data_IF_017854205107
#
_entry.id   IF_017854205107
#
_cell.length_a   1.000
_cell.length_b   1.000
_cell.length_c   1.000
_cell.angle_alpha   90.00
_cell.angle_beta   90.00
_cell.angle_gamma   90.00
#
_symmetry.space_group_name_H-M   'P 1'
#
loop_
_entity.id
_entity.type
_entity.pdbx_description
1 polymer ?
#
# COMPACT_ATOMS: atom_id res chain seq x y z
N UNK A 1 -44.37 20.12 7.91
CA UNK A 1 -43.52 19.49 8.80
C UNK A 1 -44.20 18.71 9.90
N UNK A 2 -44.66 17.86 9.93
CA UNK A 2 -45.39 16.98 10.70
C UNK A 2 -44.47 17.17 12.30
N UNK A 3 -45.46 17.22 13.21
CA UNK A 3 -45.58 17.79 14.54
C UNK A 3 -43.64 17.37 15.11
N UNK A 4 -43.42 16.48 14.93
CA UNK A 4 -42.28 15.49 15.71
C UNK A 4 -41.09 15.76 14.53
N UNK A 5 -40.67 15.72 13.14
CA UNK A 5 -40.03 15.97 12.44
C UNK A 5 -38.22 16.91 12.82
N UNK A 6 -37.40 15.82 13.03
CA UNK A 6 -35.97 16.41 13.79
C UNK A 6 -34.77 16.29 13.20
N UNK A 7 -33.77 16.47 12.98
CA UNK A 7 -32.35 15.89 12.81
C UNK A 7 -31.76 14.98 14.14
N UNK A 8 -32.29 15.59 15.29
CA UNK A 8 -31.77 14.42 15.90
C UNK A 8 -33.02 13.27 16.97
N UNK A 9 -33.71 12.88 15.85
CA UNK A 9 -34.48 12.03 15.92
C UNK A 9 -33.74 10.50 16.96
N UNK A 10 -32.69 9.91 16.20
CA UNK A 10 -31.70 9.22 16.58
C UNK A 10 -31.79 9.22 17.89
N UNK A 11 -30.80 10.27 18.33
CA UNK A 11 -30.79 10.38 19.88
C UNK A 11 -32.23 10.37 20.85
N UNK A 12 -33.11 11.09 20.16
CA UNK A 12 -34.32 10.73 21.00
C UNK A 12 -35.19 9.55 21.32
N UNK A 13 -34.79 8.88 20.24
CA UNK A 13 -35.62 7.18 20.06
C UNK A 13 -34.36 6.65 21.00
N UNK A 14 -33.25 6.74 20.72
CA UNK A 14 -32.29 5.76 21.83
C UNK A 14 -32.64 6.54 22.83
N UNK A 15 -32.41 7.47 23.95
CA UNK A 15 -32.93 8.07 25.15
C UNK A 15 -34.50 7.78 25.48
N UNK A 16 -35.31 7.31 24.79
CA UNK A 16 -36.31 7.12 25.08
C UNK A 16 -37.06 5.72 25.16
N UNK A 17 -36.26 5.16 24.21
CA UNK A 17 -36.11 3.39 24.33
C UNK A 17 -35.89 2.85 25.63
N UNK A 18 -34.34 3.51 26.47
CA UNK A 18 -33.49 3.18 27.01
C UNK A 18 -34.47 3.45 28.62
N UNK A 19 -35.35 5.03 28.64
CA UNK A 19 -35.72 4.74 29.89
C UNK A 19 -37.34 3.77 29.65
N UNK A 20 -37.93 3.35 28.63
CA UNK A 20 -38.65 2.75 28.47
C UNK A 20 -38.37 1.36 28.93
N UNK A 21 -37.28 0.90 28.79
CA UNK A 21 -36.46 -0.31 29.19
C UNK A 21 -36.85 -0.15 30.99
N UNK A 22 -36.37 0.79 31.54
CA UNK A 22 -36.20 0.79 32.72
C UNK A 22 -37.34 1.57 33.49
N UNK A 23 -38.46 1.41 32.77
CA UNK A 23 -39.81 1.58 33.16
C UNK A 23 -41.14 2.82 33.01
N UNK A 24 -39.66 3.79 32.41
CA UNK A 24 -41.00 4.67 32.08
C UNK A 24 -41.99 4.87 31.18
N UNK A 25 -42.94 5.32 31.55
CA UNK A 25 -44.38 5.19 30.55
C UNK A 25 -44.70 6.05 29.99
N UNK A 26 -44.36 7.56 30.86
CA UNK A 26 -44.84 9.22 29.91
C UNK A 26 -43.98 9.86 30.11
N UNK A 27 -43.89 10.73 28.70
CA UNK A 27 -43.28 12.11 28.45
C UNK A 27 -44.19 13.16 28.24
N UNK A 28 -43.01 14.05 28.74
CA UNK A 28 -43.55 15.75 28.77
C UNK A 28 -42.71 16.42 27.76
N UNK A 29 -43.07 17.04 27.05
CA UNK A 29 -42.02 18.07 26.31
C UNK A 29 -42.65 19.56 26.84
N UNK A 30 -41.23 20.15 26.57
CA UNK A 30 -40.95 21.52 27.22
C UNK A 30 -40.90 22.00 26.14
N UNK A 31 -40.68 21.95 24.77
CA UNK A 31 -40.89 22.92 24.20
C UNK A 31 -41.78 22.53 22.96
N UNK A 32 -43.24 23.58 22.36
CA UNK A 32 -43.89 23.40 21.44
C UNK A 32 -42.78 22.69 20.16
N UNK A 33 -42.68 21.13 19.34
CA UNK A 33 -41.88 20.87 18.13
C UNK A 33 -42.18 21.53 17.15
N UNK A 34 -43.13 22.48 17.21
CA UNK A 34 -43.39 23.00 15.85
C UNK A 34 -42.77 24.48 15.84
N UNK A 35 -42.52 24.97 16.95
CA UNK A 35 -41.51 25.99 16.91
C UNK A 35 -40.09 26.03 16.95
N UNK A 36 -39.56 25.11 17.00
CA UNK A 36 -38.07 24.76 17.04
C UNK A 36 -37.92 23.37 16.34
N UNK A 37 -36.78 22.31 16.19
CA UNK A 37 -36.29 21.48 15.95
C UNK A 37 -36.13 20.68 17.38
N UNK A 38 -37.36 19.72 17.78
CA UNK A 38 -37.00 19.00 18.97
C UNK A 38 -35.40 18.26 19.49
N UNK A 39 -34.92 19.07 20.49
CA UNK A 39 -33.87 17.88 20.46
C UNK A 39 -34.07 17.16 21.80
N UNK A 40 -33.21 16.01 22.45
CA UNK A 40 -33.23 15.31 23.43
C UNK A 40 -33.61 15.75 24.66
N UNK A 41 -32.98 17.39 25.16
CA UNK A 41 -32.99 17.64 26.32
C UNK A 41 -34.64 18.66 26.94
N UNK A 42 -35.20 18.57 25.55
CA UNK A 42 -36.71 18.97 25.27
C UNK A 42 -37.64 18.30 26.21
N UNK A 43 -36.88 16.61 26.30
CA UNK A 43 -37.78 15.67 26.81
C UNK A 43 -37.93 15.19 28.08
N UNK A 44 -38.60 15.38 28.79
CA UNK A 44 -38.50 14.93 29.89
C UNK A 44 -39.65 13.41 30.28
N UNK A 45 -38.97 12.68 31.18
CA UNK A 45 -39.40 11.00 30.95
C UNK A 45 -39.66 10.81 32.72
N UNK A 46 -41.21 10.15 32.49
CA UNK A 46 -41.67 9.74 33.72
C UNK A 46 -41.80 8.42 34.01
N UNK A 47 -41.82 7.75 35.18
CA UNK A 47 -42.84 6.41 35.32
C UNK A 47 -43.86 6.52 35.73
N UNK A 48 -44.93 7.26 36.31
CA UNK A 48 -46.19 7.62 36.65
C UNK A 48 -47.04 8.51 35.98
N UNK A 49 -47.59 8.43 36.07
CA UNK A 49 -48.66 9.85 35.13
C UNK A 49 -48.54 10.45 36.32
N UNK A 50 -49.00 10.69 37.43
CA UNK A 50 -49.22 12.13 38.32
C UNK A 50 -47.36 12.49 38.31
N UNK A 51 -46.80 11.87 38.27
CA UNK A 51 -45.58 12.25 38.36
C UNK A 51 -45.32 13.55 37.38
N UNK A 52 -45.50 13.31 35.93
CA UNK A 52 -45.42 13.70 34.54
C UNK A 52 -46.58 15.07 34.57
N UNK A 53 -47.42 14.95 35.57
CA UNK A 53 -48.66 16.20 35.43
C UNK A 53 -48.36 17.30 36.37
N UNK A 54 -47.35 16.33 37.60
CA UNK A 54 -46.45 17.51 38.72
C UNK A 54 -46.14 18.12 38.58
N UNK A 55 -45.04 17.69 37.35
CA UNK A 55 -43.63 18.55 36.76
C UNK A 55 -44.79 19.26 35.54
N UNK A 56 -45.88 19.47 34.54
CA UNK A 56 -45.80 19.94 33.82
C UNK A 56 -46.76 21.17 34.59
N UNK A 57 -47.53 20.96 35.59
CA UNK A 57 -48.17 21.83 36.45
C UNK A 57 -47.29 22.76 36.85
N UNK A 58 -46.03 22.36 37.62
CA UNK A 58 -44.59 23.00 38.16
C UNK A 58 -44.46 24.14 37.16
N UNK A 59 -44.37 23.57 35.95
CA UNK A 59 -43.78 24.34 34.85
C UNK A 59 -45.02 25.46 34.15
N UNK A 60 -46.39 25.27 34.32
CA UNK A 60 -47.06 26.06 33.68
C UNK A 60 -47.54 27.40 34.95
N UNK A 61 -47.26 27.29 35.82
CA UNK A 61 -46.97 28.14 37.04
C UNK A 61 -46.06 29.30 36.94
N UNK A 62 -44.61 28.70 36.55
CA UNK A 62 -43.82 29.43 35.80
C UNK A 62 -43.70 29.90 34.38
N UNK A 63 -44.49 29.93 33.89
CA UNK A 63 -44.35 30.48 32.66
C UNK A 63 -44.00 29.83 31.42
N UNK A 64 -43.46 28.75 32.08
CA UNK A 64 -41.91 28.27 30.84
C UNK A 64 -42.95 27.02 30.06
N UNK A 65 -44.35 26.35 29.65
CA UNK A 65 -44.89 26.01 29.07
C UNK A 65 -45.72 27.05 28.16
N UNK A 66 -45.92 27.04 27.12
CA UNK A 66 -47.02 28.03 25.74
C UNK A 66 -48.13 27.59 25.94
N UNK A 67 -48.90 28.15 27.05
CA UNK A 67 -50.47 27.43 27.20
C UNK A 67 -51.27 27.99 28.15
N UNK A 68 -51.53 29.39 27.92
CA UNK A 68 -52.51 29.93 28.46
C UNK A 68 -53.83 29.69 28.45
N UNK A 69 -54.62 29.06 29.09
CA UNK A 69 -55.87 28.84 28.96
C UNK A 69 -57.06 28.06 27.80
N UNK A 70 -56.73 26.89 27.67
CA UNK A 70 -57.95 26.33 26.56
C UNK A 70 -57.68 24.71 27.15
N UNK A 71 -58.58 23.89 27.33
CA UNK A 71 -58.97 22.50 28.11
C UNK A 71 -58.94 21.57 27.20
N UNK A 72 -57.58 21.94 25.87
CA UNK A 72 -56.87 21.06 25.88
C UNK A 72 -55.10 20.77 25.85
N UNK A 73 -55.27 19.65 27.19
CA UNK A 73 -53.58 19.83 26.88
C UNK A 73 -52.98 18.08 26.47
N UNK A 74 -53.48 17.94 25.22
CA UNK A 74 -53.70 16.27 24.43
C UNK A 74 -51.53 16.47 23.98
N UNK A 75 -51.05 17.89 23.48
CA UNK A 75 -49.99 18.07 22.56
C UNK A 75 -48.41 17.73 24.02
N UNK A 76 -48.67 18.35 24.97
CA UNK A 76 -47.15 18.35 26.07
C UNK A 76 -46.61 17.07 27.00
N UNK A 77 -47.90 15.78 26.71
CA UNK A 77 -47.56 14.63 27.17
C UNK A 77 -48.56 13.56 27.03
N UNK A 78 -47.95 13.21 26.62
CA UNK A 78 -48.20 11.48 25.78
C UNK A 78 -47.59 10.09 26.49
N UNK A 79 -48.13 9.09 26.27
CA UNK A 79 -47.16 7.80 26.21
C UNK A 79 -46.01 7.76 25.67
N UNK A 80 -44.97 7.03 26.37
CA UNK A 80 -44.04 7.06 25.74
C UNK A 80 -44.06 6.18 24.21
N UNK A 81 -45.06 4.52 24.37
CA UNK A 81 -45.29 4.03 23.33
C UNK A 81 -46.24 4.79 21.82
N UNK A 82 -46.84 5.98 21.84
CA UNK A 82 -47.38 6.56 21.32
C UNK A 82 -46.50 7.71 20.57
N UNK A 83 -45.89 8.29 21.21
CA UNK A 83 -44.58 8.99 21.03
C UNK A 83 -43.98 8.69 20.41
N UNK A 84 -43.19 7.13 20.42
CA UNK A 84 -42.35 6.25 19.98
C UNK A 84 -42.50 6.17 18.30
N UNK A 85 -44.38 6.16 18.34
CA UNK A 85 -44.62 5.87 17.51
C UNK A 85 -44.89 6.74 16.27
N UNK A 86 -45.41 8.15 17.23
CA UNK A 86 -45.53 9.27 15.87
C UNK A 86 -44.17 9.86 15.39
N UNK A 87 -42.69 9.93 16.49
CA UNK A 87 -41.55 10.63 16.41
C UNK A 87 -40.96 9.41 14.82
N UNK A 88 -40.98 7.77 15.18
CA UNK A 88 -40.73 7.16 14.31
C UNK A 88 -41.48 7.30 12.33
N UNK A 89 -42.48 7.77 12.77
CA UNK A 89 -43.75 7.59 11.21
C UNK A 89 -42.90 9.22 11.11
N UNK A 90 -42.85 10.47 11.47
CA UNK A 90 -42.44 12.05 11.24
C UNK A 90 -41.07 11.61 10.65
N UNK A 91 -40.01 10.72 10.83
CA UNK A 91 -38.78 10.46 11.07
C UNK A 91 -38.41 8.55 10.75
N UNK A 92 -38.84 8.39 9.17
CA UNK A 92 -38.31 6.93 8.68
C UNK A 92 -37.14 6.82 8.66
N UNK A 93 -36.07 7.68 7.82
CA UNK A 93 -34.94 7.14 8.03
C UNK A 93 -34.01 7.21 9.21
N UNK A 94 -34.21 7.84 9.95
CA UNK A 94 -33.48 7.80 11.60
C UNK A 94 -33.88 6.43 12.32
N UNK A 95 -35.65 6.08 11.65
CA UNK A 95 -36.38 4.50 12.05
C UNK A 95 -35.26 3.57 11.16
N UNK A 96 -35.44 3.84 10.57
CA UNK A 96 -34.17 2.91 9.65
C UNK A 96 -33.30 2.59 10.20
N UNK A 97 -32.37 3.40 9.79
CA UNK A 97 -31.07 3.64 11.04
C UNK A 97 -30.84 2.90 11.77
N UNK A 98 -31.51 2.99 13.27
CA UNK A 98 -31.74 2.48 14.41
C UNK A 98 -32.04 1.14 14.29
N UNK A 99 -33.20 0.60 13.64
CA UNK A 99 -33.48 -1.11 13.10
C UNK A 99 -32.03 -1.78 12.33
N UNK A 100 -31.17 -1.18 11.97
CA UNK A 100 -29.95 -1.63 11.48
C UNK A 100 -29.07 -1.83 12.25
N UNK A 101 -28.36 -0.97 13.50
CA UNK A 101 -27.97 -0.81 14.15
C UNK A 101 -28.15 -2.16 15.63
N UNK A 102 -29.47 -2.14 15.04
CA UNK A 102 -29.48 -3.25 16.19
C UNK A 102 -29.79 -4.51 15.46
N UNK A 103 -29.38 -4.92 14.49
CA UNK A 103 -29.76 -6.15 13.43
C UNK A 103 -30.90 -6.14 13.55
N UNK A 104 -32.12 -5.84 13.58
CA UNK A 104 -33.53 -6.03 12.97
C UNK A 104 -33.67 -6.05 11.58
N UNK A 105 -33.27 -5.23 10.81
CA UNK A 105 -33.20 -5.56 9.20
C UNK A 105 -31.96 -6.05 8.96
N UNK A 106 -31.67 -6.84 8.38
CA UNK A 106 -30.60 -6.96 7.67
C UNK A 106 -30.38 -6.36 6.51
N UNK A 107 -30.46 -4.83 6.25
CA UNK A 107 -30.27 -4.32 5.11
C UNK A 107 -29.07 -4.47 3.88
N UNK A 108 -29.09 -5.25 2.93
CA UNK A 108 -27.97 -4.99 2.49
C UNK A 108 -28.09 -3.66 1.16
N UNK A 109 -28.81 -3.10 1.67
CA UNK A 109 -28.80 -1.70 0.69
C UNK A 109 -28.35 0.10 1.17
N UNK A 110 -28.41 -0.30 2.94
CA UNK A 110 -28.59 0.83 3.51
C UNK A 110 -27.03 1.29 4.36
N UNK A 111 -25.98 0.28 4.50
CA UNK A 111 -24.52 0.55 4.48
C UNK A 111 -24.03 1.17 3.83
N UNK A 112 -24.26 2.26 2.99
CA UNK A 112 -24.42 3.00 2.08
C UNK A 112 -23.89 4.29 2.63
N UNK A 113 -22.69 3.96 3.23
CA UNK A 113 -21.61 5.49 2.93
C UNK A 113 -21.28 4.97 2.28
N UNK A 114 -21.81 5.62 0.87
CA UNK A 114 -20.89 5.04 -0.65
C UNK A 114 -19.93 5.68 -0.60
N UNK A 115 -18.93 4.60 -1.06
CA UNK A 115 -17.05 4.79 -1.11
C UNK A 115 -17.12 6.04 -2.03
N UNK A 116 -16.32 6.84 -1.51
CA UNK A 116 -15.75 7.82 -2.36
C UNK A 116 -15.23 7.50 -3.82
N UNK A 117 -15.96 7.66 -5.23
CA UNK A 117 -15.56 7.12 -6.35
C UNK A 117 -14.71 7.97 -6.71
N UNK A 118 -14.84 9.20 -6.57
CA UNK A 118 -13.50 10.09 -7.43
C UNK A 118 -12.20 9.78 -6.57
N UNK A 119 -12.08 9.66 -5.07
CA UNK A 119 -10.70 8.86 -4.57
C UNK A 119 -10.70 7.78 -4.59
N UNK A 120 -11.85 6.31 -5.25
CA UNK A 120 -10.96 5.22 -5.65
C UNK A 120 -10.17 5.80 -7.51
N UNK A 121 -11.24 6.10 -7.89
CA UNK A 121 -10.68 6.37 -9.04
C UNK A 121 -8.99 7.34 -8.94
N UNK A 122 -9.01 8.42 -8.16
CA UNK A 122 -7.37 8.93 -8.09
C UNK A 122 -6.60 7.93 -7.57
N UNK A 123 -7.48 7.04 -6.55
CA UNK A 123 -6.00 6.10 -6.43
C UNK A 123 -5.49 4.87 -7.29
N UNK A 124 -6.87 4.02 -8.12
CA UNK A 124 -6.73 3.54 -8.74
C UNK A 124 -5.35 4.45 -9.88
N UNK A 125 -5.46 5.41 -10.27
CA UNK A 125 -4.55 5.86 -11.12
C UNK A 125 -3.14 6.47 -10.52
N UNK A 126 -3.19 6.62 -9.07
CA UNK A 126 -1.96 6.58 -8.35
C UNK A 126 -1.30 5.70 -8.90
N UNK A 127 -1.50 4.07 -8.26
CA UNK A 127 -1.23 2.74 -7.86
C UNK A 127 -1.03 2.54 -9.51
N UNK A 128 -1.45 3.00 -10.72
CA UNK A 128 -1.38 2.97 -11.75
C UNK A 128 0.22 3.48 -12.35
N UNK A 129 0.11 4.52 -11.93
CA UNK A 129 1.31 5.20 -12.14
C UNK A 129 2.23 5.18 -11.68
N UNK A 130 2.36 4.37 -10.28
CA UNK A 130 3.66 3.71 -9.64
C UNK A 130 3.92 2.32 -10.18
N UNK A 131 3.19 1.81 -11.05
CA UNK A 131 3.41 0.90 -12.13
C UNK A 131 2.88 -0.77 -11.10
N UNK A 132 2.05 -0.54 -9.83
CA UNK A 132 1.48 -1.47 -9.47
C UNK A 132 0.11 -2.57 -10.44
N UNK A 133 0.81 -4.05 -10.52
CA UNK A 133 -0.76 -4.49 -10.88
C UNK A 133 -1.93 -4.23 -11.17
N UNK A 134 -2.52 -4.63 -12.28
CA UNK A 134 -3.97 -4.26 -12.17
C UNK A 134 -4.70 -4.92 -11.05
N UNK A 135 -4.59 -5.63 -10.41
CA UNK A 135 -5.03 -6.81 -9.53
C UNK A 135 -5.14 -5.97 -8.16
N UNK A 136 -4.00 -5.08 -8.08
CA UNK A 136 -4.22 -3.82 -7.24
C UNK A 136 -5.18 -3.03 -7.08
N UNK A 137 -5.62 -2.54 -8.34
CA UNK A 137 -6.94 -1.91 -8.71
C UNK A 137 -7.96 -2.40 -8.58
N UNK A 138 -8.33 -3.94 -8.19
CA UNK A 138 -9.78 -3.90 -8.13
C UNK A 138 -9.66 -4.93 -6.71
N UNK A 139 -8.80 -5.13 -5.60
CA UNK A 139 -8.66 -5.44 -4.36
C UNK A 139 -8.61 -3.93 -3.45
N UNK A 140 -8.01 -2.97 -4.28
CA UNK A 140 -8.79 -1.70 -3.71
C UNK A 140 -9.90 -1.22 -3.52
N UNK A 141 -10.67 -1.44 -4.80
CA UNK A 141 -12.28 -0.88 -5.01
C UNK A 141 -12.81 -2.30 -3.78
N UNK A 142 -12.84 -3.69 -3.37
CA UNK A 142 -13.26 -4.61 -2.85
C UNK A 142 -12.69 -4.19 -0.94
N UNK A 143 -11.56 -3.19 -1.03
CA UNK A 143 -11.46 -3.22 0.52
C UNK A 143 -11.91 -1.65 0.96
N UNK A 144 -12.29 -1.09 0.03
CA UNK A 144 -12.61 0.26 0.15
C UNK A 144 -14.32 0.35 0.80
N UNK A 145 -15.27 -0.14 -0.43
CA UNK A 145 -16.45 -0.99 0.05
C UNK A 145 -16.65 -0.93 1.42
N UNK A 146 -15.85 -2.04 1.77
CA UNK A 146 -15.82 -2.49 3.48
C UNK A 146 -15.73 -0.91 4.48
N UNK A 147 -14.85 0.33 4.05
CA UNK A 147 -14.92 1.21 4.41
C UNK A 147 -14.15 1.17 6.07
N UNK A 148 -12.83 0.36 6.18
CA UNK A 148 -12.35 -0.23 7.02
C UNK A 148 -11.31 1.07 6.96
N UNK A 149 -11.08 1.58 8.51
CA UNK A 149 -10.21 2.63 8.95
C UNK A 149 -8.60 2.80 8.62
N UNK A 150 -7.98 1.11 8.09
CA UNK A 150 -6.66 0.63 7.60
C UNK A 150 -7.02 -0.29 6.71
N UNK A 151 -6.21 -0.69 5.61
CA UNK A 151 -6.30 -1.84 5.26
C UNK A 151 -5.02 -1.63 4.31
N UNK A 152 -4.69 -3.14 3.66
CA UNK A 152 -3.25 -3.35 3.21
C UNK A 152 -3.51 -4.08 1.71
N UNK A 153 -3.19 -3.54 0.70
CA UNK A 153 -3.51 -4.59 -0.72
C UNK A 153 -1.80 -5.02 -1.23
N UNK A 154 -1.97 -6.30 -1.40
CA UNK A 154 -0.70 -6.88 -2.07
C UNK A 154 -0.51 -7.11 -3.10
N UNK A 155 1.07 -6.89 -3.51
CA UNK A 155 1.41 -7.37 -5.14
C UNK A 155 2.84 -7.83 -4.81
N UNK A 156 3.25 -8.40 -6.07
CA UNK A 156 4.41 -8.95 -6.22
C UNK A 156 5.10 -8.49 -7.40
N UNK A 157 6.25 -8.89 -7.34
CA UNK A 157 7.12 -8.33 -8.74
C UNK A 157 8.20 -9.61 -8.83
N UNK A 158 8.78 -10.13 -10.04
CA UNK A 158 9.72 -11.00 -10.36
C UNK A 158 11.03 -10.41 -9.57
N UNK A 159 11.91 -11.04 -9.09
CA UNK A 159 13.17 -10.73 -8.61
C UNK A 159 14.61 -11.73 -8.36
N UNK A 160 15.61 -11.52 -8.45
CA UNK A 160 16.62 -12.29 -8.85
C UNK A 160 16.92 -14.02 -7.68
N UNK A 161 16.09 -13.56 -6.80
CA UNK A 161 16.08 -15.10 -5.76
C UNK A 161 14.48 -15.37 -5.70
N UNK A 162 13.62 -15.01 -6.26
CA UNK A 162 12.16 -14.85 -6.03
C UNK A 162 11.72 -13.79 -6.27
N UNK A 163 10.36 -14.26 -5.56
CA UNK A 163 9.83 -12.61 -6.07
C UNK A 163 10.13 -11.50 -4.82
N UNK A 164 9.74 -10.35 -5.21
CA UNK A 164 9.55 -9.13 -4.06
C UNK A 164 8.39 -8.93 -3.92
N UNK A 165 8.16 -8.72 -2.49
CA UNK A 165 6.76 -9.12 -2.02
C UNK A 165 6.48 -7.22 -1.78
N UNK A 166 5.04 -6.67 -2.61
CA UNK A 166 4.98 -5.34 -2.08
C UNK A 166 3.60 -5.49 -1.31
N UNK A 167 3.50 -4.64 -0.11
CA UNK A 167 2.81 -4.37 0.70
C UNK A 167 2.23 -2.79 0.33
N UNK A 168 1.11 -2.11 -0.11
CA UNK A 168 0.92 -0.91 -0.02
C UNK A 168 -0.32 -0.89 1.39
N UNK A 169 -0.29 0.30 1.97
CA UNK A 169 -1.08 1.20 2.86
C UNK A 169 -1.62 2.27 2.87
N UNK A 170 -2.91 1.69 2.79
CA UNK A 170 -4.08 2.75 2.46
C UNK A 170 -4.91 3.39 4.06
N UNK A 171 -5.16 4.49 4.50
CA UNK A 171 -5.81 4.70 5.64
C UNK A 171 -6.71 5.89 5.08
N UNK A 172 -8.02 5.57 5.63
CA UNK A 172 -9.22 6.42 5.88
C UNK A 172 -8.93 7.65 6.37
N UNK A 173 -9.57 8.69 6.30
CA UNK A 173 -9.48 9.95 7.16
C UNK A 173 -10.56 10.08 8.17
N UNK A 174 -9.67 10.52 9.41
CA UNK A 174 -11.06 10.45 10.33
C UNK A 174 -11.81 11.37 10.13
N UNK A 175 -12.38 11.84 9.73
CA UNK A 175 -13.12 13.58 9.07
C UNK A 175 -13.97 13.36 8.05
N UNK A 176 -13.32 12.69 7.04
CA UNK A 176 -14.05 12.40 5.52
C UNK A 176 -13.86 10.71 5.28
N UNK A 177 -15.04 10.22 4.57
CA UNK A 177 -14.54 9.22 3.53
C UNK A 177 -13.96 8.81 2.54
N UNK A 178 -12.63 9.83 2.56
CA UNK A 178 -11.54 9.99 1.51
C UNK A 178 -10.32 8.46 2.43
N UNK A 179 -9.64 8.14 1.65
CA UNK A 179 -8.67 7.71 1.89
C UNK A 179 -7.34 7.94 1.31
N UNK A 180 -6.62 7.89 1.58
CA UNK A 180 -4.41 8.16 1.28
C UNK A 180 -4.05 6.70 1.40
N UNK A 181 -3.05 6.63 0.07
CA UNK A 181 -1.95 6.15 -0.21
C UNK A 181 -0.81 6.60 0.39
N UNK A 182 -0.22 6.85 1.26
CA UNK A 182 1.11 7.68 1.78
C UNK A 182 2.80 6.54 1.67
N UNK A 183 2.35 5.03 1.91
CA UNK A 183 3.51 4.45 1.65
C UNK A 183 2.76 3.22 1.60
N UNK A 184 4.07 2.46 0.59
CA UNK A 184 3.93 1.03 0.90
C UNK A 184 5.42 0.43 1.46
N UNK A 185 5.29 -1.09 1.25
CA UNK A 185 6.23 -1.58 1.75
C UNK A 185 7.10 -2.61 0.90
N UNK A 186 8.63 -2.59 0.32
CA UNK A 186 8.91 -3.78 -0.60
C UNK A 186 9.57 -4.62 0.10
N UNK A 187 9.76 -6.14 0.26
CA UNK A 187 10.55 -7.12 1.12
C UNK A 187 11.08 -8.21 0.33
N UNK A 188 12.28 -8.20 -0.07
CA UNK A 188 13.26 -9.07 -1.12
C UNK A 188 13.90 -10.40 0.12
N UNK A 189 13.51 -11.54 -0.29
CA UNK A 189 14.14 -13.09 0.73
C UNK A 189 15.04 -13.33 -0.39
N UNK A 190 15.20 -14.15 0.49
CA UNK A 190 16.40 -15.58 -0.44
C UNK A 190 15.49 -16.86 -0.93
N UNK A 191 14.62 -16.68 -1.30
CA UNK A 191 13.45 -18.15 -1.52
C UNK A 191 13.45 -17.86 -3.00
N UNK A 192 13.80 -19.44 -3.29
CA UNK A 192 14.22 -19.57 -4.61
C UNK A 192 12.48 -19.38 -5.63
N UNK A 193 12.79 -19.13 -6.90
CA UNK A 193 10.89 -19.17 -7.48
C UNK A 193 10.37 -20.18 -7.40
N UNK A 194 9.53 -20.62 -7.02
CA UNK A 194 8.70 -21.96 -6.77
C UNK A 194 7.81 -22.21 -8.32
N UNK A 195 7.50 -23.27 -8.61
CA UNK A 195 6.97 -24.10 -9.76
C UNK A 195 5.39 -23.51 -9.77
N UNK A 196 4.71 -23.01 -10.79
CA UNK A 196 3.41 -22.75 -10.85
C UNK A 196 2.34 -23.52 -10.41
N UNK A 197 1.40 -22.97 -9.57
CA UNK A 197 0.17 -23.62 -8.78
C UNK A 197 0.76 -24.40 -7.58
N UNK A 198 1.87 -23.85 -6.88
CA UNK A 198 2.74 -24.08 -5.83
C UNK A 198 2.07 -23.15 -4.38
N UNK A 199 1.85 -23.24 -3.26
CA UNK A 199 1.81 -22.12 -2.73
C UNK A 199 2.29 -22.80 -0.95
N UNK A 200 2.80 -21.48 -0.21
CA UNK A 200 3.41 -22.12 1.23
C UNK A 200 2.43 -22.18 2.03
N UNK A 201 2.55 -23.23 3.05
CA UNK A 201 1.59 -23.59 3.75
C UNK A 201 2.87 -23.88 5.30
N UNK A 202 1.52 -23.57 6.39
CA UNK A 202 2.21 -23.40 7.57
C UNK A 202 1.21 -24.49 8.17
N UNK A 203 1.60 -25.69 8.58
CA UNK A 203 1.04 -27.02 8.76
C UNK A 203 1.44 -26.95 10.78
N UNK A 204 0.27 -26.50 11.58
CA UNK A 204 0.26 -26.74 13.05
C UNK A 204 -0.18 -27.65 13.85
N UNK A 205 -0.11 -28.00 14.96
CA UNK A 205 -0.88 -29.27 15.83
C UNK A 205 -2.18 -28.59 16.13
N UNK A 206 -3.32 -29.46 15.85
CA UNK A 206 -4.47 -29.03 16.18
C UNK A 206 -4.87 -30.23 17.21
N UNK A 207 -5.74 -29.36 18.32
CA UNK A 207 -5.37 -29.69 19.91
C UNK A 207 -6.76 -30.40 19.72
N UNK A 208 -7.74 -30.46 18.89
CA UNK A 208 -9.23 -30.68 18.89
C UNK A 208 -9.18 -32.38 18.20
N UNK A 209 -7.88 -31.83 17.03
CA UNK A 209 -8.07 -33.22 16.37
C UNK A 209 -6.48 -33.70 15.89
N UNK A 210 -5.67 -34.92 16.59
CA UNK A 210 -4.31 -34.25 16.46
C UNK A 210 -4.12 -35.12 15.02
N UNK A 211 -5.03 -36.03 14.25
CA UNK A 211 -5.09 -36.32 12.83
C UNK A 211 -4.98 -35.49 11.59
N UNK A 212 -5.87 -34.21 12.14
CA UNK A 212 -5.78 -33.33 11.42
C UNK A 212 -5.47 -31.44 11.40
N UNK A 213 -4.33 -31.48 10.76
CA UNK A 213 -3.41 -30.48 11.36
C UNK A 213 -4.04 -28.88 10.98
N UNK A 214 -3.99 -27.80 11.60
CA UNK A 214 -4.29 -26.56 11.12
C UNK A 214 -3.54 -26.25 9.74
N UNK A 215 -3.72 -25.92 8.90
CA UNK A 215 -2.74 -25.29 7.40
C UNK A 215 -3.96 -24.06 7.60
N UNK A 216 -2.20 -23.45 7.03
CA UNK A 216 -2.27 -22.02 6.66
C UNK A 216 -1.75 -21.34 6.23
N UNK A 217 -2.35 -21.48 4.29
CA UNK A 217 -1.85 -21.10 3.35
C UNK A 217 -1.51 -19.49 2.86
N UNK A 218 -0.52 -19.37 2.01
CA UNK A 218 0.62 -17.82 1.91
C UNK A 218 0.77 -17.85 0.75
N UNK A 219 0.40 -16.38 -0.18
CA UNK A 219 0.50 -16.01 -1.85
C UNK A 219 2.33 -15.43 -1.30
N UNK A 220 3.10 -15.43 -0.17
CA UNK A 220 4.05 -14.73 -0.03
C UNK A 220 4.82 -15.99 0.98
N UNK A 221 6.28 -15.84 0.13
CA UNK A 221 7.19 -16.99 0.85
C UNK A 221 7.95 -16.59 2.22
N UNK A 222 8.03 -15.15 2.43
CA UNK A 222 8.81 -14.21 3.52
C UNK A 222 7.31 -14.36 4.70
N UNK A 223 6.24 -14.06 4.07
CA UNK A 223 5.42 -14.33 5.64
C UNK A 223 4.96 -15.58 5.57
N UNK A 224 5.05 -16.50 5.14
CA UNK A 224 4.77 -17.82 5.41
C UNK A 224 6.29 -18.08 6.08
N UNK A 225 7.42 -17.41 5.50
CA UNK A 225 8.82 -17.89 6.87
C UNK A 225 8.48 -17.54 8.36
N UNK A 226 7.93 -15.61 7.88
CA UNK A 226 7.69 -15.34 9.97
C UNK A 226 6.63 -15.79 10.21
N UNK A 227 5.69 -15.78 9.94
CA UNK A 227 4.28 -16.59 10.60
C UNK A 227 4.95 -17.77 11.07
N UNK A 228 5.52 -18.77 10.51
CA UNK A 228 6.36 -20.21 10.77
C UNK A 228 7.28 -19.69 12.22
N UNK A 229 7.99 -18.68 12.09
CA UNK A 229 9.49 -18.15 12.69
C UNK A 229 8.40 -17.60 13.91
N UNK A 230 7.78 -16.84 13.90
CA UNK A 230 7.00 -16.65 15.41
C UNK A 230 5.80 -17.68 15.76
N UNK A 231 5.15 -18.73 15.23
CA UNK A 231 4.55 -19.97 15.85
C UNK A 231 5.29 -20.32 16.84
N UNK A 232 4.95 -20.66 18.28
CA UNK A 232 5.53 -21.68 19.26
C UNK A 232 5.61 -22.83 19.44
N UNK A 233 4.41 -23.32 18.85
CA UNK A 233 4.00 -25.06 19.29
C UNK A 233 4.82 -25.71 17.80
N UNK A 234 4.67 -26.73 17.78
CA UNK A 234 4.84 -28.15 16.75
C UNK A 234 4.07 -27.31 15.45
N UNK A 235 5.21 -27.47 14.68
CA UNK A 235 4.62 -26.68 12.64
C UNK A 235 5.35 -27.08 12.36
N UNK A 236 5.02 -27.15 11.01
CA UNK A 236 5.91 -27.00 9.64
C UNK A 236 5.83 -26.13 8.70
N UNK A 237 6.68 -25.70 8.18
CA UNK A 237 6.35 -24.87 6.89
C UNK A 237 7.12 -26.00 5.35
N UNK A 238 5.85 -25.64 4.68
CA UNK A 238 5.99 -26.67 3.27
C UNK A 238 5.73 -25.50 2.47
N UNK A 239 6.25 -26.31 1.25
CA UNK A 239 5.73 -25.49 0.00
C UNK A 239 4.94 -27.12 -0.88
N UNK A 240 3.26 -26.70 -1.91
CA UNK A 240 2.95 -27.50 -2.59
C UNK A 240 1.61 -27.11 -3.24
N UNK A 241 1.05 -28.12 -3.71
CA UNK A 241 -0.31 -28.10 -4.33
C UNK A 241 -1.59 -28.16 -3.61
N UNK A 242 -1.31 -28.71 -2.41
CA UNK A 242 -2.04 -29.13 -1.38
C UNK A 242 -0.83 -29.61 0.36
N UNK A 243 -1.91 -29.70 1.03
CA UNK A 243 -1.26 -30.36 2.40
C UNK A 243 -0.94 -32.03 1.91
N UNK A 244 -1.14 -32.94 0.96
CA UNK A 244 -1.03 -33.77 0.88
C UNK A 244 -0.07 -34.34 -0.04
N UNK A 245 0.23 -32.85 -0.91
CA UNK A 245 1.38 -33.29 -2.11
C UNK A 245 2.30 -32.12 -1.76
N UNK A 246 2.84 -32.17 -0.74
CA UNK A 246 3.95 -30.92 -0.17
C UNK A 246 5.51 -31.76 0.18
N UNK A 247 6.36 -30.46 0.09
CA UNK A 247 7.92 -30.79 0.30
C UNK A 247 7.76 -30.21 1.50
N UNK A 248 8.16 -30.46 2.38
CA UNK A 248 8.71 -29.86 3.79
C UNK A 248 10.05 -29.11 3.61
N UNK A 249 10.07 -28.15 4.36
CA UNK A 249 11.03 -26.74 3.96
C UNK A 249 11.67 -26.65 5.22
N UNK A 250 11.16 -26.63 6.68
CA UNK A 250 11.64 -26.52 7.95
C UNK A 250 10.46 -27.33 9.04
N UNK A 251 10.58 -27.25 9.83
CA UNK A 251 9.91 -28.10 11.05
C UNK A 251 10.46 -27.51 12.41
N UNK A 252 9.72 -27.83 13.32
CA UNK A 252 9.65 -27.11 14.63
C UNK A 252 9.12 -27.86 15.55
N UNK A 253 9.48 -28.60 16.73
CA UNK A 253 8.84 -28.94 17.70
C UNK A 253 8.83 -28.56 18.93
N UNK A 254 7.77 -28.65 19.69
CA UNK A 254 7.31 -27.38 20.79
C UNK A 254 8.00 -25.82 20.89
N UNK A 255 8.26 -25.09 19.58
CA UNK A 255 9.06 -24.13 18.89
C UNK A 255 10.32 -23.65 18.46
N UNK A 256 11.10 -25.22 18.98
CA UNK A 256 12.19 -25.36 18.67
C UNK A 256 12.47 -25.61 17.21
N UNK A 257 13.49 -25.33 16.18
CA UNK A 257 13.48 -25.41 15.13
C UNK A 257 14.53 -27.14 14.88
N UNK A 258 13.92 -27.74 14.64
CA UNK A 258 14.69 -29.32 14.30
C UNK A 258 14.89 -30.08 12.95
N UNK A 259 14.52 -29.00 12.06
CA UNK A 259 15.01 -29.51 10.73
C UNK A 259 14.63 -27.93 9.59
N UNK A 260 15.55 -27.50 8.52
CA UNK A 260 15.36 -26.95 7.35
C UNK A 260 16.08 -27.72 6.56
N UNK A 261 15.37 -27.72 5.61
CA UNK A 261 15.86 -28.00 4.07
C UNK A 261 16.92 -27.46 3.55
N UNK A 262 18.32 -28.35 2.96
CA UNK A 262 19.42 -27.59 2.46
C UNK A 262 19.55 -26.53 1.26
N UNK A 263 18.13 -26.39 0.49
CA UNK A 263 18.37 -25.54 -0.41
C UNK A 263 17.40 -24.31 0.13
N UNK A 264 16.67 -24.52 1.56
CA UNK A 264 16.12 -23.42 1.78
C UNK A 264 16.56 -23.06 2.72
N UNK A 265 18.02 -23.22 3.14
CA UNK A 265 18.45 -23.00 4.41
C UNK A 265 18.90 -20.82 4.83
N UNK A 266 19.55 -20.67 2.87
CA UNK A 266 19.46 -19.33 2.72
C UNK A 266 18.75 -18.28 2.97
N UNK A 267 17.06 -19.33 2.53
CA UNK A 267 15.91 -18.42 2.66
C UNK A 267 15.13 -18.35 4.06
N UNK A 268 15.92 -19.32 4.91
CA UNK A 268 15.27 -19.51 6.35
C UNK A 268 15.93 -18.93 7.04
N UNK A 269 17.87 -18.85 7.04
CA UNK A 269 18.45 -18.18 7.95
C UNK A 269 18.54 -16.74 7.83
N UNK A 270 18.58 -16.15 6.66
CA UNK A 270 18.44 -14.82 5.82
C UNK A 270 17.64 -13.89 6.57
N UNK A 271 17.58 -12.56 7.15
CA UNK A 271 16.39 -11.85 7.31
C UNK A 271 16.45 -11.79 5.54
N UNK A 272 15.27 -11.28 5.49
CA UNK A 272 14.36 -10.71 4.34
C UNK A 272 14.67 -8.76 3.90
N UNK A 273 14.94 -8.71 3.28
CA UNK A 273 15.38 -7.22 3.00
C UNK A 273 14.18 -6.18 2.71
N UNK A 274 14.26 -6.00 3.98
CA UNK A 274 12.68 -5.09 3.88
C UNK A 274 12.66 -3.26 4.40
N UNK A 275 11.58 -2.47 3.15
CA UNK A 275 12.10 -1.10 3.04
C UNK A 275 10.85 -0.37 2.82
N UNK A 276 10.50 0.47 3.70
CA UNK A 276 9.30 1.34 3.46
C UNK A 276 9.76 2.23 2.28
N UNK A 277 9.11 2.96 1.63
CA UNK A 277 8.58 3.81 0.32
C UNK A 277 7.71 4.47 0.20
N UNK A 278 7.70 5.84 1.05
CA UNK A 278 6.79 7.07 1.12
C UNK A 278 6.58 7.23 -0.17
N UNK A 279 5.23 7.94 -0.47
CA UNK A 279 4.72 8.18 -1.46
C UNK A 279 3.64 9.45 -1.78
N UNK A 280 3.23 10.46 -2.49
CA UNK A 280 1.98 10.85 -2.34
C UNK A 280 1.70 11.38 -3.72
N UNK A 281 0.53 10.97 -4.26
CA UNK A 281 -0.65 11.42 -5.34
C UNK A 281 0.42 10.67 -6.45
N UNK A 282 0.38 9.56 -6.32
CA UNK A 282 1.51 9.02 -7.31
C UNK A 282 2.69 8.94 -7.58
N UNK A 283 3.06 10.00 -7.00
CA UNK A 283 5.23 10.29 -7.21
C UNK A 283 5.65 9.77 -5.82
N UNK A 284 6.99 9.05 -6.57
CA UNK A 284 8.15 8.29 -5.17
C UNK A 284 8.33 7.36 -6.21
N UNK A 285 9.10 6.81 -5.50
CA UNK A 285 9.69 5.37 -5.97
C UNK A 285 8.60 4.31 -6.69
N UNK A 286 8.33 3.88 -7.64
CA UNK A 286 7.88 3.12 -8.87
C UNK A 286 8.04 1.43 -7.65
N UNK A 287 7.07 1.16 -8.15
CA UNK A 287 6.90 -0.59 -7.68
C UNK A 287 8.70 -1.42 -7.81
N UNK A 288 8.61 -0.84 -8.84
CA UNK A 288 9.89 -1.49 -9.87
C UNK A 288 11.38 -1.14 -8.83
N UNK A 289 11.59 0.43 -9.57
CA UNK A 289 12.57 1.12 -8.46
C UNK A 289 12.79 0.06 -6.81
N UNK A 290 11.54 0.20 -6.28
CA UNK A 290 11.69 -0.22 -5.03
C UNK A 290 12.20 -1.61 -4.81
N UNK A 291 11.58 -2.55 -5.41
CA UNK A 291 12.12 -3.76 -5.56
C UNK A 291 13.04 -3.93 -6.07
N UNK A 292 14.04 -3.67 -7.15
CA UNK A 292 15.50 -3.06 -7.52
C UNK A 292 16.15 -3.05 -6.23
N UNK A 293 15.91 -1.81 -5.28
CA UNK A 293 16.45 -1.38 -4.34
C UNK A 293 16.75 -2.42 -3.30
N UNK A 294 15.79 -2.64 -2.89
CA UNK A 294 15.57 -3.84 -1.72
C UNK A 294 16.43 -5.25 -2.16
N UNK A 295 16.78 -5.50 -3.81
CA UNK A 295 17.77 -6.37 -4.22
C UNK A 295 19.22 -5.57 -4.24
N UNK A 296 19.36 -4.39 -3.83
CA UNK A 296 20.39 -3.94 -3.76
C UNK A 296 21.44 -3.40 -4.65
N UNK A 297 20.49 -2.82 -5.99
CA UNK A 297 20.52 -2.16 -6.76
C UNK A 297 20.21 -0.28 -6.26
N UNK A 298 20.90 -0.18 -7.24
CA UNK A 298 20.88 1.67 -7.65
C UNK A 298 19.86 2.29 -8.43
N UNK A 299 18.90 2.93 -8.29
CA UNK A 299 18.26 3.65 -9.10
C UNK A 299 18.29 5.03 -9.29
N UNK A 300 18.24 5.79 -10.53
CA UNK A 300 18.10 7.30 -10.74
C UNK A 300 16.92 7.81 -10.49
N UNK A 301 16.94 9.07 -10.05
CA UNK A 301 16.00 9.56 -9.49
C UNK A 301 16.49 11.28 -10.45
N UNK A 302 15.42 11.47 -10.92
CA UNK A 302 15.94 13.37 -11.42
C UNK A 302 14.84 13.99 -11.16
N UNK A 303 13.60 13.84 -10.26
CA UNK A 303 12.60 14.67 -8.90
C UNK A 303 12.75 15.32 -7.81
N UNK A 304 14.17 14.26 -7.34
CA UNK A 304 14.46 14.68 -6.09
C UNK A 304 14.33 16.52 -5.50
N UNK A 305 14.14 16.81 -4.47
CA UNK A 305 13.97 18.21 -3.80
C UNK A 305 15.21 18.33 -2.94
N UNK A 306 15.81 19.53 -2.47
CA UNK A 306 16.67 20.13 -1.68
C UNK A 306 15.71 19.86 -0.31
N UNK A 307 15.22 19.60 0.68
CA UNK A 307 14.10 20.29 1.66
C UNK A 307 14.53 21.83 2.19
N UNK A 308 15.77 22.01 2.19
CA UNK A 308 16.55 23.23 2.39
C UNK A 308 16.22 24.15 2.09
N UNK A 309 16.27 24.08 0.64
CA UNK A 309 16.52 25.52 -0.36
C UNK A 309 15.54 25.42 -1.40
N UNK A 310 14.68 24.15 -1.62
CA UNK A 310 13.33 23.73 -2.46
C UNK A 310 14.21 23.66 -3.96
N UNK A 311 15.60 23.31 -4.03
CA UNK A 311 16.05 23.33 -5.38
C UNK A 311 16.04 21.73 -6.01
N UNK A 312 15.87 21.65 -7.02
CA UNK A 312 15.94 20.03 -7.72
C UNK A 312 16.98 19.47 -8.15
N UNK A 313 17.15 18.36 -7.68
CA UNK A 313 18.25 18.08 -7.78
C UNK A 313 18.03 15.69 -8.45
N UNK A 314 19.10 15.85 -9.00
CA UNK A 314 19.31 14.06 -9.63
C UNK A 314 19.95 13.70 -9.09
N UNK A 315 19.83 12.24 -8.82
CA UNK A 315 20.82 11.31 -8.04
C UNK A 315 20.67 9.74 -8.28
N UNK A 316 21.72 9.12 -8.55
CA UNK A 316 22.23 8.01 -8.12
C UNK A 316 21.50 7.47 -6.75
N UNK A 317 20.37 6.41 -6.17
CA UNK A 317 20.16 6.41 -4.70
C UNK A 317 20.34 4.51 -4.98
N UNK A 318 20.82 4.30 -3.53
CA UNK A 318 20.64 2.95 -3.56
C UNK A 318 20.71 2.66 -1.56
N UNK A 319 20.14 1.72 -1.58
CA UNK A 319 20.04 0.98 0.13
C UNK A 319 21.25 1.11 0.77
N UNK A 320 21.54 1.92 1.91
CA UNK A 320 23.02 1.63 2.71
C UNK A 320 22.67 0.54 3.59
N UNK A 321 23.44 -0.64 3.26
CA UNK A 321 23.40 -1.44 4.08
C UNK A 321 24.51 -2.08 4.55
N UNK A 322 25.44 -0.31 4.78
CA UNK A 322 26.36 -1.02 5.69
C UNK A 322 26.04 -0.01 7.19
N UNK A 323 25.33 0.90 6.96
CA UNK A 323 24.62 1.70 8.22
C UNK A 323 24.03 1.43 8.85
N UNK A 324 23.55 1.30 10.43
CA UNK A 324 22.35 0.72 11.12
C UNK A 324 21.21 1.20 10.62
N UNK A 325 20.45 0.82 10.64
CA UNK A 325 18.69 0.93 10.39
C UNK A 325 18.16 2.17 11.44
N UNK A 326 17.46 2.98 11.35
CA UNK A 326 16.58 4.03 11.73
C UNK A 326 16.05 3.32 12.47
N UNK A 327 15.11 3.93 13.65
CA UNK A 327 14.57 3.59 14.48
C UNK A 327 12.87 3.01 13.86
N UNK A 328 12.51 3.33 12.57
CA UNK A 328 11.55 2.57 11.89
C UNK A 328 12.04 1.44 11.62
N UNK A 329 13.17 1.03 11.57
CA UNK A 329 13.90 -0.32 11.07
C UNK A 329 13.89 -0.05 9.54
N UNK A 330 14.09 1.00 8.88
CA UNK A 330 14.28 1.26 7.34
C UNK A 330 15.60 1.59 7.27
N UNK A 331 16.37 1.02 6.29
CA UNK A 331 18.21 1.00 5.78
C UNK A 331 17.81 2.85 4.95
N UNK A 332 18.74 3.83 5.65
CA UNK A 332 19.64 4.47 4.95
C UNK A 332 19.59 4.89 3.37
N UNK A 333 19.42 5.71 2.72
CA UNK A 333 19.66 6.03 1.36
C UNK A 333 21.03 6.75 1.27
N UNK A 334 21.58 5.66 0.61
CA UNK A 334 23.22 6.51 0.00
C UNK A 334 23.02 6.89 -1.39
N UNK A 335 23.19 8.20 -1.44
CA UNK A 335 22.86 9.25 -2.63
C UNK A 335 24.38 9.12 -3.28
N UNK A 336 23.94 9.69 -4.80
CA UNK A 336 25.82 9.53 -5.68
C UNK A 336 24.81 10.81 -6.45
N UNK A 337 25.15 12.12 -6.08
CA UNK A 337 24.29 13.35 -6.98
C UNK A 337 25.12 13.76 -8.23
N UNK A 338 24.14 13.81 -9.36
CA UNK A 338 24.28 14.04 -10.71
C UNK A 338 24.49 14.80 -11.40
N UNK A 339 25.13 15.40 -11.92
CA UNK A 339 26.52 15.02 -12.47
C UNK A 339 27.41 15.22 -11.94
N UNK A 340 27.70 15.76 -10.01
CA UNK A 340 28.63 16.18 -9.10
C UNK A 340 29.50 15.12 -8.71
N UNK A 341 28.91 13.68 -8.71
CA UNK A 341 29.34 12.23 -8.38
C UNK A 341 30.52 12.21 -9.50
N UNK A 342 29.75 12.11 -10.55
CA UNK A 342 31.19 12.24 -11.93
C UNK A 342 30.78 10.69 -12.45
N UNK A 343 29.47 10.37 -12.73
CA UNK A 343 28.99 8.68 -12.96
C UNK A 343 28.41 9.15 -14.26
N UNK A 344 28.29 8.79 -15.13
CA UNK A 344 27.57 9.02 -16.52
C UNK A 344 27.10 7.38 -17.17
N UNK A 345 26.13 7.50 -17.89
CA UNK A 345 25.61 6.31 -17.31
C UNK A 345 26.25 5.72 -19.16
N UNK A 346 25.67 7.11 -19.84
CA UNK A 346 25.69 6.54 -21.21
C UNK A 346 27.21 6.48 -22.47
N UNK A 347 28.41 7.21 -21.21
CA UNK A 347 29.54 7.44 -21.64
C UNK A 347 30.37 5.98 -20.55
N UNK A 348 29.90 5.57 -19.99
CA UNK A 348 29.94 3.99 -19.55
C UNK A 348 29.64 3.07 -20.56
N UNK A 349 28.45 3.57 -21.09
CA UNK A 349 27.98 2.06 -21.85
C UNK A 349 28.70 1.81 -23.01
N UNK A 350 29.10 3.37 -23.69
CA UNK A 350 30.50 3.38 -24.69
C UNK A 350 31.76 2.77 -24.59
N UNK A 351 31.62 2.02 -23.14
CA UNK A 351 32.99 1.94 -22.84
C UNK A 351 33.15 0.52 -23.52
N UNK A 352 31.79 -0.08 -23.34
CA UNK A 352 31.79 -1.76 -23.17
C UNK A 352 31.43 -2.02 -24.80
N UNK A 353 31.80 -3.42 -25.56
CA UNK A 353 31.44 -3.89 -26.82
C UNK A 353 29.70 -4.71 -26.39
N UNK A 354 28.56 -3.71 -26.27
CA UNK A 354 27.39 -3.98 -26.23
C UNK A 354 26.55 -3.37 -27.70
N UNK A 355 26.42 -4.69 -28.43
CA UNK A 355 25.86 -4.94 -29.65
C UNK A 355 24.68 -4.24 -29.92
N UNK A 356 23.28 -4.13 -28.64
CA UNK A 356 22.31 -3.23 -28.82
C UNK A 356 22.72 -1.53 -29.03
N UNK A 357 23.42 -1.40 -28.72
CA UNK A 357 23.88 0.02 -28.23
C UNK A 357 23.80 0.46 -29.39
N UNK A 358 24.34 -0.08 -30.84
CA UNK A 358 24.19 0.83 -32.48
C UNK A 358 22.84 1.08 -32.54
N UNK A 359 21.58 0.60 -32.37
CA UNK A 359 20.56 0.70 -32.20
C UNK A 359 19.78 1.82 -31.49
N UNK A 360 19.85 2.97 -31.59
CA UNK A 360 19.02 4.15 -30.54
C UNK A 360 18.31 3.81 -30.02
N UNK A 361 16.98 3.08 -30.44
CA UNK A 361 15.79 2.69 -29.56
C UNK A 361 16.05 1.84 -28.57
N UNK A 362 16.83 0.46 -29.16
CA UNK A 362 17.81 -0.36 -27.61
C UNK A 362 18.12 0.17 -27.04
N UNK A 363 19.19 0.91 -27.42
CA UNK A 363 20.47 1.93 -26.27
C UNK A 363 19.00 2.66 -25.32
N UNK A 364 18.59 3.70 -25.97
CA UNK A 364 17.03 4.10 -24.79
C UNK A 364 17.03 3.34 -23.91
N UNK A 365 16.16 2.04 -24.25
CA UNK A 365 15.37 1.02 -23.93
C UNK A 365 16.56 0.81 -22.25
N UNK A 366 17.55 0.00 -22.84
CA UNK A 366 18.75 -0.38 -22.22
C UNK A 366 19.15 0.95 -20.54
N UNK A 367 19.22 2.23 -21.81
CA UNK A 367 19.64 3.64 -20.56
C UNK A 367 18.35 3.73 -19.47
N UNK A 368 16.90 3.45 -20.10
CA UNK A 368 16.14 3.86 -18.95
C UNK A 368 15.75 2.54 -18.00
N UNK A 369 15.90 1.82 -18.82
CA UNK A 369 15.90 0.11 -17.55
C UNK A 369 16.89 0.49 -16.50
N UNK A 370 18.22 0.72 -17.21
CA UNK A 370 18.97 1.00 -16.31
C UNK A 370 19.19 1.83 -15.00
N UNK A 371 18.47 2.97 -15.78
CA UNK A 371 17.92 4.38 -14.84
C UNK A 371 17.07 3.74 -13.53
N UNK A 372 15.95 3.37 -13.81
CA UNK A 372 14.84 2.50 -13.31
C UNK A 372 15.80 1.26 -12.46
N UNK A 373 17.22 0.70 -12.08
CA UNK A 373 17.98 0.06 -11.36
C UNK A 373 17.75 -1.77 -12.11
N UNK A 374 17.23 -1.58 -13.11
CA UNK A 374 16.79 -2.79 -13.95
C UNK A 374 18.03 -4.06 -14.17
N UNK A 375 18.03 -5.14 -14.02
CA UNK A 375 19.08 -5.21 -14.47
C UNK A 375 18.46 -6.15 -16.39
N UNK A 376 19.36 -5.90 -17.26
CA UNK A 376 18.90 -5.98 -18.61
C UNK A 376 19.62 -6.55 -19.19
N UNK A 377 19.08 -8.00 -20.18
CA UNK A 377 19.84 -8.56 -20.61
C UNK A 377 20.60 -8.01 -21.89
N UNK A 378 21.90 -8.05 -22.09
CA UNK A 378 22.64 -7.42 -23.53
C UNK A 378 23.55 -8.66 -24.13
N UNK A 379 24.12 -8.49 -25.75
CA UNK A 379 24.65 -9.05 -26.49
C UNK A 379 26.28 -8.63 -25.96
N UNK A 380 26.86 -8.92 -25.66
CA UNK A 380 28.24 -8.01 -25.69
C UNK A 380 29.10 -9.10 -26.39
N UNK A 381 30.49 -8.88 -27.08
CA UNK A 381 31.17 -9.44 -27.21
C UNK A 381 32.69 -9.43 -26.59
N UNK A 382 33.32 -10.30 -26.35
CA UNK A 382 34.52 -10.72 -25.49
C UNK A 382 35.51 -10.48 -26.47
N UNK A 383 36.56 -10.53 -25.22
CA UNK A 383 38.25 -10.52 -26.21
C UNK A 383 38.19 -11.47 -27.11
N UNK A 384 37.73 -12.40 -27.51
CA UNK A 384 38.10 -13.77 -28.77
C UNK A 384 37.33 -13.27 -29.71
N UNK A 385 36.41 -12.46 -29.35
CA UNK A 385 35.83 -11.90 -30.81
C UNK A 385 34.07 -12.72 -30.74
N UNK A 386 33.97 -13.94 -29.97
CA UNK A 386 32.80 -14.27 -29.83
C UNK A 386 31.42 -13.42 -28.96
N UNK A 387 30.44 -13.39 -29.53
CA UNK A 387 28.81 -12.73 -28.80
C UNK A 387 28.63 -13.98 -27.63
N UNK A 388 28.40 -13.26 -26.41
CA UNK A 388 27.82 -13.79 -25.36
C UNK A 388 26.68 -12.96 -24.74
N UNK A 389 25.36 -13.97 -24.37
CA UNK A 389 24.24 -13.06 -23.78
C UNK A 389 24.86 -13.40 -22.33
N UNK A 390 24.46 -11.72 -21.88
CA UNK A 390 24.52 -11.63 -20.51
C UNK A 390 23.75 -10.68 -19.96
N UNK A 391 23.55 -10.61 -18.28
CA UNK A 391 22.88 -9.25 -17.56
C UNK A 391 23.70 -8.83 -17.38
N UNK A 392 23.14 -7.17 -17.24
CA UNK A 392 24.07 -6.33 -16.83
C UNK A 392 23.03 -5.03 -16.38
N UNK A 393 23.54 -4.42 -14.99
CA UNK A 393 23.07 -3.51 -14.26
C UNK A 393 24.11 -2.44 -14.18
N UNK A 394 24.10 -1.48 -14.00
CA UNK A 394 24.47 0.03 -13.89
C UNK A 394 25.01 -0.12 -12.03
N UNK A 395 26.19 0.41 -11.81
CA UNK A 395 27.31 0.21 -10.62
C UNK A 395 27.62 1.57 -10.52
N UNK A 396 26.82 2.63 -10.16
CA UNK A 396 27.46 4.13 -10.17
C UNK A 396 28.22 4.43 -9.33
N UNK A 397 27.88 3.63 -7.71
CA UNK A 397 29.07 3.60 -6.87
C UNK A 397 30.29 3.41 -7.38
N UNK A 398 30.67 2.44 -8.05
CA UNK A 398 32.20 2.33 -9.08
C UNK A 398 32.77 2.80 -10.14
N UNK A 399 31.29 3.85 -10.43
CA UNK A 399 31.34 4.54 -11.68
C UNK A 399 31.22 3.31 -13.03
N UNK A 400 30.93 2.38 -13.31
CA UNK A 400 30.85 1.33 -14.02
C UNK A 400 29.80 0.87 -14.49
N UNK A 401 29.51 -0.33 -15.07
CA UNK A 401 28.52 -1.74 -14.79
C UNK A 401 28.91 -2.96 -14.99
N UNK A 402 28.39 -3.51 -13.79
CA UNK A 402 27.84 -5.13 -13.44
C UNK A 402 27.72 -5.95 -14.32
N UNK A 403 28.37 -7.12 -15.02
CA UNK A 403 27.91 -8.08 -15.55
C UNK A 403 27.71 -9.75 -14.91
N UNK A 404 26.68 -10.13 -15.84
CA UNK A 404 26.51 -11.28 -14.88
C UNK A 404 26.21 -12.52 -15.89
N UNK A 405 26.52 -13.73 -15.96
CA UNK A 405 25.86 -14.64 -16.49
C UNK A 405 23.80 -14.97 -16.73
N UNK A 406 23.52 -15.38 -17.36
CA UNK A 406 22.10 -15.85 -17.00
C UNK A 406 21.76 -16.45 -15.66
N UNK A 407 22.32 -16.95 -15.17
CA UNK A 407 22.10 -17.92 -13.80
C UNK A 407 22.36 -16.82 -12.57
N UNK A 408 23.14 -15.50 -13.14
CA UNK A 408 23.15 -14.82 -12.06
C UNK A 408 24.47 -14.77 -11.23
N UNK A 409 25.49 -15.71 -12.01
CA UNK A 409 26.70 -15.46 -11.44
C UNK A 409 27.67 -14.24 -12.24
N UNK A 410 28.60 -13.56 -11.26
CA UNK A 410 28.92 -12.28 -11.84
C UNK A 410 30.04 -12.37 -12.37
N UNK A 411 30.46 -11.87 -13.84
CA UNK A 411 31.17 -11.79 -15.03
C UNK A 411 32.30 -10.52 -14.50
N UNK A 412 33.37 -10.74 -15.40
CA UNK A 412 34.16 -10.07 -15.15
C UNK A 412 34.34 -8.99 -16.08
N UNK A 413 34.18 -7.63 -16.17
CA UNK A 413 33.51 -6.80 -16.85
C UNK A 413 34.86 -6.44 -17.91
N UNK A 414 36.16 -6.60 -17.50
CA UNK A 414 37.09 -6.46 -18.36
C UNK A 414 37.21 -7.54 -19.47
N UNK A 415 36.16 -8.55 -19.78
CA UNK A 415 36.44 -9.20 -20.66
C UNK A 415 35.52 -8.81 -22.03
N UNK A 416 34.74 -7.66 -21.84
CA UNK A 416 33.85 -7.13 -22.60
C UNK A 416 33.99 -5.48 -22.28
N UNK A 417 35.04 -4.73 -22.30
CA UNK A 417 35.65 -3.64 -22.56
C UNK A 417 36.00 -3.25 -24.20
N UNK A 418 35.71 -2.14 -24.28
CA UNK A 418 36.48 -1.47 -25.83
C UNK A 418 37.71 -1.57 -25.16
N UNK A 419 38.85 -2.13 -26.36
CA UNK A 419 40.46 -1.35 -26.50
C UNK A 419 40.18 0.62 -26.18
N UNK A 420 40.45 0.71 -24.97
CA UNK A 420 41.29 2.36 -25.03
C UNK A 420 41.86 2.77 -26.24
N UNK A 421 40.72 3.84 -27.25
CA UNK A 421 41.60 4.23 -28.25
C UNK A 421 42.47 5.09 -27.89
N UNK A 422 43.77 5.31 -27.88
CA UNK A 422 45.30 5.74 -27.23
C UNK A 422 44.77 7.05 -28.16
N UNK A 423 45.46 8.06 -27.27
CA UNK A 423 44.99 10.01 -28.39
C UNK A 423 45.62 9.97 -29.47
N UNK A 424 46.28 9.00 -30.05
CA UNK A 424 46.80 9.47 -31.66
C UNK A 424 46.01 9.06 -32.97
N UNK A 425 45.51 8.06 -32.42
CA UNK A 425 43.78 8.60 -33.50
C UNK A 425 42.74 9.37 -33.96
N UNK A 426 43.19 10.17 -33.14
CA UNK A 426 42.73 11.15 -33.20
C UNK A 426 42.93 12.43 -33.68
N UNK A 427 44.43 12.82 -33.63
CA UNK A 427 45.39 13.39 -34.53
C UNK A 427 45.49 13.11 -35.94
N UNK A 428 45.30 12.14 -35.97
CA UNK A 428 45.18 11.80 -37.71
C UNK A 428 44.23 12.14 -38.73
N UNK A 429 42.76 12.16 -38.24
CA UNK A 429 41.12 12.31 -38.87
C UNK A 429 41.21 14.32 -38.67
N UNK A 430 41.97 14.40 -37.64
CA UNK A 430 41.96 15.97 -37.93
C UNK A 430 43.01 16.69 -39.08
N UNK A 431 44.27 16.35 -39.32
CA UNK A 431 44.77 16.68 -40.25
C UNK A 431 44.60 16.27 -41.79
N UNK A 432 43.42 15.23 -41.58
CA UNK A 432 43.27 14.77 -43.10
C UNK A 432 42.42 15.91 -43.87
N UNK A 433 41.54 16.12 -42.70
CA UNK A 433 40.06 17.41 -42.96
C UNK A 433 40.71 18.53 -43.24
N UNK A 434 42.19 18.79 -42.52
CA UNK A 434 42.82 20.59 -43.14
C UNK A 434 43.46 20.45 -44.06
N UNK A 435 43.69 19.01 -44.65
CA UNK A 435 44.29 19.06 -46.35
C UNK A 435 43.03 19.01 -47.23
N UNK A 436 42.22 18.83 -46.94
CA UNK A 436 40.96 18.67 -48.09
C UNK A 436 40.75 20.13 -48.46
N UNK A 437 40.71 20.41 -47.09
CA UNK A 437 40.37 22.27 -46.97
C UNK A 437 41.10 23.02 -47.97
N UNK A 438 42.83 23.04 -48.28
CA UNK A 438 43.75 23.38 -48.36
C UNK A 438 43.56 23.22 -49.57
N UNK A 439 43.16 22.25 -50.28
CA UNK A 439 43.55 21.92 -51.79
C UNK A 439 42.48 22.32 -52.37
N UNK A 440 41.10 22.28 -51.76
CA UNK A 440 40.04 23.24 -52.27
C UNK A 440 40.40 24.81 -52.50
N UNK A 441 40.67 25.18 -51.49
CA UNK A 441 40.90 26.39 -52.08
C UNK A 441 41.60 27.38 -52.64
N UNK A 442 42.94 26.22 -53.32
CA UNK A 442 43.88 26.70 -54.32
C UNK A 442 43.09 26.39 -55.61
N UNK A 443 42.32 26.37 -55.91
CA UNK A 443 41.74 25.99 -57.25
C UNK A 443 40.87 26.78 -57.97
N UNK A 444 40.41 27.52 -57.34
CA UNK A 444 39.76 29.41 -57.57
C UNK A 444 40.57 30.67 -57.64
N UNK A 445 41.67 30.84 -58.39
CA UNK A 445 42.00 31.86 -59.02
C UNK A 445 42.42 31.61 -60.84
#
# INVERSE_FOLDING_TARGET
MGLLETDHAETIIAKVETAKANGAQYIVLETRPMDAQLHANDIKIFTTLDDALDYLDEKEDLGHVPGFGNDEHPLYYQRIDNFLADIRTANPAATLSLAIDKGIINDNQSNNKAMNLNNLQDLKKEVAALGFSPKTAEELEKNMRQLPQHFTVKDHLPGDRGQVDLTLHFHKSGVSDIYSFGKFEATAGKVPPSAPNQSYMVLSENKDNKEKPLVKSFDSPNEAIEFFKKHKGTSELSIGESPESRLLLASKENGKVNFVHDDFRGAYFSPAIKQTFYVKEGAGYSATQAANMVQGRTVHRDDLINPRNGEGYKAWIKLDFEQKKDDWGNFKLKQMNDPAFGFDLEKTLKGFKIKELSDPAQKEGIMSAMKNGDRVAVTATNREGKEVSLMAEAAPQYKTLDFYSEKGTREKRELYKQPEKTQSESKSQAKDKEKELDESRSVKI
#
